data_IF_437841651840
#
_entry.id   IF_437841651840
#
_cell.length_a   1.000
_cell.length_b   1.000
_cell.length_c   1.000
_cell.angle_alpha   90.00
_cell.angle_beta   90.00
_cell.angle_gamma   90.00
#
_symmetry.space_group_name_H-M   'P 1'
#
loop_
_entity.id
_entity.type
_entity.pdbx_description
1 polymer ?
#
# COMPACT_ATOMS: atom_id res chain seq x y z
N UNK A 1 8.40 -3.16 -10.63
CA UNK A 1 7.26 -3.70 -9.34
C UNK A 1 7.96 -4.34 -8.51
N UNK A 2 7.46 -3.64 -7.00
CA UNK A 2 8.12 -3.43 -6.32
C UNK A 2 7.27 -4.89 -5.12
N UNK A 3 7.41 -5.35 -4.01
CA UNK A 3 6.84 -5.92 -3.03
C UNK A 3 7.24 -6.15 -1.24
N UNK A 4 6.54 -5.99 -0.76
CA UNK A 4 6.40 -5.94 0.68
C UNK A 4 5.65 -6.64 1.90
N UNK A 5 5.83 -6.73 2.78
CA UNK A 5 5.01 -7.49 3.99
C UNK A 5 5.00 -6.29 4.56
N UNK A 6 3.74 -5.39 5.10
CA UNK A 6 3.70 -4.40 6.13
C UNK A 6 3.30 -4.74 7.54
N UNK A 7 2.84 -6.00 7.90
CA UNK A 7 3.01 -6.44 9.18
C UNK A 7 1.37 -5.81 9.92
N UNK A 8 0.78 -5.30 9.09
CA UNK A 8 -0.70 -4.29 9.30
C UNK A 8 -0.17 -2.96 10.24
N UNK A 9 0.83 -2.56 9.90
CA UNK A 9 1.30 -1.63 10.50
C UNK A 9 1.00 0.10 9.75
N UNK A 10 0.15 0.61 10.09
CA UNK A 10 -0.04 1.91 9.70
C UNK A 10 1.04 2.87 9.32
N UNK A 11 1.91 3.28 10.20
CA UNK A 11 3.26 4.10 9.98
C UNK A 11 4.23 3.39 9.20
N UNK A 12 3.90 1.90 8.91
CA UNK A 12 4.93 1.53 7.28
C UNK A 12 4.27 1.75 6.15
N UNK A 13 3.07 1.55 6.45
CA UNK A 13 2.32 1.98 4.65
C UNK A 13 1.93 3.70 4.46
N UNK A 14 1.90 4.20 5.67
CA UNK A 14 2.50 5.55 5.50
C UNK A 14 3.60 6.14 5.06
N UNK A 15 4.93 5.50 5.47
CA UNK A 15 6.22 6.20 4.91
C UNK A 15 6.05 5.32 3.80
N UNK A 16 6.03 3.84 3.80
CA UNK A 16 5.78 4.16 2.11
C UNK A 16 4.78 4.87 0.83
N UNK A 17 4.00 5.43 1.23
CA UNK A 17 2.77 5.84 0.12
C UNK A 17 3.79 7.37 0.06
N UNK A 18 4.07 7.78 1.22
CA UNK A 18 4.73 9.13 1.41
C UNK A 18 6.40 9.00 0.54
N UNK A 19 6.88 7.85 0.30
CA UNK A 19 8.34 7.93 -0.05
C UNK A 19 8.50 8.32 -0.97
N UNK A 20 10.15 9.15 -1.26
CA UNK A 20 10.53 9.38 -2.23
C UNK A 20 10.86 7.97 -3.26
N UNK A 21 10.86 7.26 -2.94
CA UNK A 21 11.18 5.64 -4.07
C UNK A 21 10.48 5.37 -4.24
N UNK A 22 8.93 5.48 -3.71
CA UNK A 22 7.71 4.76 -4.48
C UNK A 22 7.41 5.17 -6.21
N UNK A 23 7.51 6.41 -6.72
CA UNK A 23 7.48 6.89 -7.64
C UNK A 23 8.35 6.04 -8.45
N UNK A 24 8.94 5.80 -8.09
CA UNK A 24 10.00 4.55 -9.69
C UNK A 24 9.34 3.06 -9.17
N UNK A 25 7.91 2.90 -9.02
CA UNK A 25 7.56 2.15 -9.09
C UNK A 25 6.14 2.39 -9.50
N UNK A 26 5.90 1.27 -11.24
CA UNK A 26 4.81 1.11 -11.48
C UNK A 26 3.62 0.40 -10.67
N UNK A 27 3.97 -0.44 -9.81
CA UNK A 27 2.73 -1.59 -9.39
C UNK A 27 3.85 -1.78 -7.85
N UNK A 28 3.17 -1.81 -6.91
CA UNK A 28 2.90 -2.34 -5.45
C UNK A 28 2.02 -3.37 -4.85
N UNK A 29 3.05 -4.33 -4.77
CA UNK A 29 2.33 -5.54 -4.03
C UNK A 29 2.37 -5.68 -2.71
N UNK A 30 1.32 -5.62 -2.00
CA UNK A 30 1.30 -5.45 -0.42
C UNK A 30 0.58 -6.65 0.33
N UNK A 31 1.61 -7.44 0.94
CA UNK A 31 0.99 -8.62 2.18
C UNK A 31 0.87 -7.70 3.01
N UNK A 32 -0.02 -8.53 4.10
CA UNK A 32 -0.74 -7.86 5.64
C UNK A 32 -0.92 -6.09 5.30
N UNK A 33 -1.85 -5.66 4.52
CA UNK A 33 -1.92 -4.36 4.60
C UNK A 33 -2.48 -3.62 5.89
N UNK A 34 -2.22 -2.25 6.31
CA UNK A 34 -2.92 -1.81 7.18
C UNK A 34 -4.30 -1.66 6.09
N UNK A 35 -5.64 -2.19 6.83
CA UNK A 35 -7.38 -2.28 6.79
C UNK A 35 -7.17 -1.27 7.73
N UNK A 36 -8.06 -0.24 7.41
CA UNK A 36 -8.74 0.30 8.29
C UNK A 36 -10.55 -0.04 8.37
N UNK A 37 -11.45 0.51 9.56
CA UNK A 37 -12.49 -0.16 10.34
C UNK A 37 -13.98 -0.11 8.77
N UNK A 38 -13.37 0.80 7.21
CA UNK A 38 -14.62 0.15 6.52
C UNK A 38 -13.87 -0.65 5.96
N UNK A 39 -12.76 -1.60 5.64
CA UNK A 39 -11.98 -2.48 4.69
C UNK A 39 -11.43 -2.41 3.88
N UNK A 40 -11.08 -0.74 3.98
CA UNK A 40 -10.07 -0.21 2.86
C UNK A 40 -8.43 -0.32 3.51
N UNK A 41 -7.86 -0.05 2.12
CA UNK A 41 -6.36 0.30 2.41
C UNK A 41 -6.35 1.89 2.05
N UNK A 42 -5.73 2.39 2.71
CA UNK A 42 -4.67 3.22 2.59
C UNK A 42 -4.31 4.03 1.33
N UNK A 43 -4.71 4.87 0.51
CA UNK A 43 -3.78 5.27 -1.49
C UNK A 43 -3.26 6.70 -1.68
N UNK A 44 -2.36 7.29 -2.14
CA UNK A 44 -2.28 8.12 -2.40
C UNK A 44 -3.17 8.72 -3.75
N UNK A 45 -3.16 10.08 -4.27
CA UNK A 45 -3.80 10.58 -5.60
C UNK A 45 -2.62 10.24 -6.51
N UNK A 46 -1.63 9.34 -6.38
CA UNK A 46 -0.70 8.96 -7.09
C UNK A 46 -1.14 7.25 -7.45
N UNK A 47 -1.81 6.65 -6.71
CA UNK A 47 -2.05 5.15 -6.79
C UNK A 47 -3.57 4.76 -6.38
N UNK A 48 -3.93 4.17 -7.07
CA UNK A 48 -5.15 3.24 -6.69
C UNK A 48 -5.01 2.13 -6.46
N UNK A 49 -5.56 1.55 -5.03
CA UNK A 49 -5.46 0.67 -4.44
C UNK A 49 -6.21 -0.42 -5.20
N UNK A 50 -6.08 -1.87 -5.67
CA UNK A 50 -6.73 -2.92 -6.33
C UNK A 50 -6.59 -3.76 -5.14
N UNK A 51 -7.98 -4.83 -5.06
CA UNK A 51 -8.17 -5.19 -3.93
C UNK A 51 -8.08 -7.13 -5.36
N UNK A 52 -7.65 -8.15 -5.11
CA UNK A 52 -7.76 -9.66 -5.51
C UNK A 52 -9.25 -9.62 -5.68
N UNK A 53 -9.69 -9.81 -6.59
CA UNK A 53 -10.70 -10.48 -6.83
C UNK A 53 -10.41 -12.38 -7.11
N UNK A 54 -11.51 -13.01 -6.66
CA UNK A 54 -11.83 -14.21 -6.77
C UNK A 54 -12.10 -14.47 -8.46
#
# INVERSE_FOLDING_TARGET
IWQQSLNTSRPAQESLLNGLDVVNWDIIALQEPHINLVQNTTSTNCFQALYPST
#
